data_IF_289831370689
#
_entry.id   IF_289831370689
#
_cell.length_a   1.000
_cell.length_b   1.000
_cell.length_c   1.000
_cell.angle_alpha   90.00
_cell.angle_beta   90.00
_cell.angle_gamma   90.00
#
_symmetry.space_group_name_H-M   'P 1'
#
loop_
_entity.id
_entity.type
_entity.pdbx_description
1 polymer ?
#
# COMPACT_ATOMS: atom_id res chain seq x y z
N UNK A 1 -6.75 13.39 19.17
CA UNK A 1 -6.13 12.56 17.87
C UNK A 1 -6.66 12.62 16.88
N UNK A 2 -6.29 12.97 16.07
CA UNK A 2 -7.17 12.97 14.67
C UNK A 2 -7.92 11.32 13.59
N UNK A 3 -8.68 11.10 13.40
CA UNK A 3 -9.17 9.99 12.84
C UNK A 3 -8.15 10.02 11.37
N UNK A 4 -7.24 9.16 10.80
CA UNK A 4 -6.90 9.14 10.10
C UNK A 4 -8.00 8.60 9.12
N UNK A 5 -7.92 8.89 7.22
CA UNK A 5 -9.02 8.10 6.47
C UNK A 5 -7.95 6.74 6.34
N UNK A 6 -8.33 5.69 5.80
CA UNK A 6 -8.78 4.16 5.85
C UNK A 6 -8.78 3.59 4.10
N UNK A 7 -7.82 2.82 3.48
CA UNK A 7 -8.24 2.46 2.23
C UNK A 7 -7.80 0.61 2.23
N UNK A 8 -8.80 0.05 2.15
CA UNK A 8 -8.96 -1.08 2.33
C UNK A 8 -9.24 -2.12 0.81
N UNK A 9 -8.25 -3.28 0.60
CA UNK A 9 -8.03 -3.94 -0.53
C UNK A 9 -8.65 -5.41 -0.58
N UNK A 10 -9.91 -5.30 -1.00
CA UNK A 10 -10.53 -7.05 -1.24
C UNK A 10 -10.23 -7.38 -2.52
N UNK A 11 -10.58 -8.48 -2.43
CA UNK A 11 -10.39 -9.66 -3.73
C UNK A 11 -11.55 -9.24 -5.02
N UNK A 12 -12.63 -8.45 -4.46
CA UNK A 12 -13.66 -7.95 -4.97
C UNK A 12 -14.00 -6.35 -5.24
N UNK A 13 -12.91 -5.47 -4.54
CA UNK A 13 -13.23 -4.32 -3.96
C UNK A 13 -12.06 -3.48 -3.76
N UNK A 14 -12.31 -2.11 -3.95
CA UNK A 14 -11.60 -0.94 -2.83
C UNK A 14 -12.22 -0.61 -1.95
N UNK A 15 -12.15 -0.38 -0.69
CA UNK A 15 -12.81 0.55 0.21
C UNK A 15 -12.12 1.50 0.93
N UNK A 16 -12.91 2.94 0.18
CA UNK A 16 -12.09 4.18 0.85
C UNK A 16 -13.25 4.59 1.83
N UNK A 17 -12.30 5.01 3.20
CA UNK A 17 -13.09 5.13 4.56
C UNK A 17 -12.59 6.61 5.22
N UNK A 18 -13.47 7.64 4.80
CA UNK A 18 -12.96 8.94 5.74
C UNK A 18 -13.78 9.05 6.79
N UNK A 19 -13.33 9.65 7.83
CA UNK A 19 -13.76 10.32 9.19
C UNK A 19 -14.99 11.29 9.12
N UNK A 20 -16.07 11.40 9.74
CA UNK A 20 -17.19 12.70 9.36
C UNK A 20 -18.33 11.61 8.65
N UNK A 21 -19.25 12.58 8.77
CA UNK A 21 -21.05 12.48 7.58
C UNK A 21 -20.50 13.35 6.38
N UNK A 22 -22.01 12.91 5.86
CA UNK A 22 -21.70 13.76 4.67
C UNK A 22 -22.15 15.03 5.51
N UNK A 23 -22.48 16.62 4.56
CA UNK A 23 -22.59 17.73 4.65
C UNK A 23 -24.30 17.76 5.48
N UNK A 24 -24.62 18.35 6.46
CA UNK A 24 -26.22 18.51 6.59
C UNK A 24 -26.74 18.87 5.60
N UNK A 25 -27.84 18.51 4.96
CA UNK A 25 -28.36 18.40 3.86
C UNK A 25 -27.50 18.28 2.75
N UNK A 26 -26.94 17.43 2.50
CA UNK A 26 -26.57 16.90 1.05
C UNK A 26 -26.62 15.33 1.52
N UNK A 27 -27.15 14.60 0.26
CA UNK A 27 -27.31 13.51 0.05
C UNK A 27 -26.36 12.78 -0.54
N UNK A 28 -25.73 11.06 -0.75
CA UNK A 28 -25.57 10.52 -1.64
C UNK A 28 -26.40 11.02 -3.16
N UNK A 29 -27.18 10.77 -3.77
CA UNK A 29 -28.53 11.02 -4.29
C UNK A 29 -28.27 12.74 -4.81
N UNK A 30 -27.81 13.86 -4.21
CA UNK A 30 -27.85 14.81 -4.46
C UNK A 30 -26.18 14.79 -5.13
N UNK A 31 -25.16 14.01 -4.59
CA UNK A 31 -23.55 14.65 -4.84
C UNK A 31 -23.55 13.79 -6.52
N UNK A 32 -24.44 12.66 -7.09
CA UNK A 32 -24.38 11.91 -8.12
C UNK A 32 -25.35 12.91 -9.05
N UNK A 33 -26.18 14.29 -8.48
CA UNK A 33 -26.61 15.22 -9.18
C UNK A 33 -25.64 15.81 -9.50
N UNK A 34 -24.28 16.16 -9.34
CA UNK A 34 -23.57 17.22 -9.21
C UNK A 34 -23.73 18.23 -8.14
N UNK A 35 -24.79 18.04 -7.07
CA UNK A 35 -24.35 19.02 -5.80
C UNK A 35 -23.37 18.62 -5.45
N UNK A 36 -22.33 19.79 -4.94
CA UNK A 36 -21.28 20.05 -3.91
C UNK A 36 -21.00 21.10 -3.29
N UNK A 37 -21.01 20.36 -1.74
CA UNK A 37 -20.95 21.59 -0.82
C UNK A 37 -19.13 21.57 -0.18
N UNK A 38 -18.29 22.76 0.04
CA UNK A 38 -17.41 22.27 0.48
C UNK A 38 -17.14 22.81 1.62
N UNK A 39 -16.31 21.54 2.04
CA UNK A 39 -16.29 21.48 4.04
C UNK A 39 -15.18 22.51 4.31
N UNK A 40 -14.00 22.66 3.62
CA UNK A 40 -12.92 23.61 3.45
C UNK A 40 -12.34 24.21 2.37
N UNK A 41 -12.96 25.54 2.30
CA UNK A 41 -13.03 26.31 1.19
C UNK A 41 -10.89 26.62 0.84
N UNK A 42 -10.13 26.42 1.62
CA UNK A 42 -8.94 26.70 1.93
C UNK A 42 -8.22 25.97 0.50
N UNK A 43 -8.64 24.46 1.20
CA UNK A 43 -8.05 22.93 0.69
C UNK A 43 -8.53 23.20 -0.41
N UNK A 44 -9.36 23.51 -0.84
CA UNK A 44 -10.68 23.06 -2.35
C UNK A 44 -9.85 24.01 -3.27
N UNK A 45 -9.36 25.54 -2.62
CA UNK A 45 -9.37 26.72 -3.81
C UNK A 45 -7.65 26.11 -3.80
N UNK A 46 -7.05 25.67 -3.12
CA UNK A 46 -5.32 25.02 -3.09
C UNK A 46 -5.09 24.32 -4.22
N UNK A 47 -6.46 22.75 -4.30
CA UNK A 47 -6.48 21.90 -4.81
C UNK A 47 -6.62 22.19 -6.66
N UNK A 48 -7.63 22.92 -6.68
CA UNK A 48 -7.85 23.68 -8.07
C UNK A 48 -6.81 24.82 -8.49
N UNK A 49 -6.09 25.70 -7.78
CA UNK A 49 -4.94 26.31 -7.72
C UNK A 49 -4.18 25.63 -8.50
N UNK A 50 -3.79 24.27 -7.89
CA UNK A 50 -2.55 23.18 -8.42
C UNK A 50 -3.18 22.06 -9.40
N UNK A 51 -4.15 22.16 -10.04
CA UNK A 51 -4.80 21.66 -11.29
C UNK A 51 -5.46 20.63 -10.85
N UNK A 52 -5.27 20.31 -9.15
CA UNK A 52 -5.79 18.67 -8.75
C UNK A 52 -7.26 18.67 -9.08
N UNK A 53 -8.11 19.22 -9.18
CA UNK A 53 -9.70 19.63 -9.29
C UNK A 53 -9.83 20.39 -10.32
N UNK A 54 -11.01 19.92 -11.42
CA UNK A 54 -11.21 21.13 -12.34
C UNK A 54 -12.23 21.35 -12.45
N UNK A 55 -13.39 20.89 -12.09
CA UNK A 55 -14.41 21.98 -11.70
C UNK A 55 -15.49 21.17 -10.67
N UNK A 56 -15.92 21.86 -9.52
CA UNK A 56 -16.33 21.48 -8.10
C UNK A 56 -17.76 20.63 -8.85
N UNK A 57 -17.63 19.54 -8.29
CA UNK A 57 -19.00 18.80 -8.25
C UNK A 57 -18.85 17.96 -9.39
N UNK A 58 -17.99 17.69 -10.54
CA UNK A 58 -17.84 17.10 -11.74
C UNK A 58 -17.46 15.56 -10.94
N UNK A 59 -16.43 15.78 -9.68
CA UNK A 59 -15.36 14.23 -9.66
C UNK A 59 -16.35 13.11 -9.43
N UNK A 60 -17.31 12.99 -8.62
CA UNK A 60 -18.41 12.25 -8.60
C UNK A 60 -18.89 11.42 -9.61
N UNK A 61 -19.87 12.10 -10.43
CA UNK A 61 -20.29 11.67 -11.47
C UNK A 61 -19.85 11.25 -12.88
N UNK A 62 -18.24 12.17 -12.83
CA UNK A 62 -17.35 11.40 -13.69
C UNK A 62 -16.84 10.14 -13.57
N UNK A 63 -16.85 9.95 -12.04
CA UNK A 63 -15.82 8.52 -11.57
C UNK A 63 -17.32 7.23 -12.00
N UNK A 64 -18.49 7.57 -11.48
CA UNK A 64 -19.34 6.78 -11.79
C UNK A 64 -19.95 6.54 -13.81
N UNK A 65 -19.49 7.55 -14.09
CA UNK A 65 -19.53 7.03 -15.72
C UNK A 65 -18.51 6.32 -16.65
N UNK A 66 -17.41 6.80 -15.56
CA UNK A 66 -16.32 6.18 -16.20
C UNK A 66 -16.15 4.65 -15.75
N UNK A 67 -16.94 4.49 -14.60
CA UNK A 67 -16.91 2.91 -13.73
C UNK A 67 -18.13 2.56 -14.81
N UNK A 68 -18.65 2.87 -15.29
CA UNK A 68 -19.63 2.33 -16.81
C UNK A 68 -19.42 1.98 -17.71
N UNK A 69 -18.51 3.47 -17.99
CA UNK A 69 -17.86 3.08 -19.22
C UNK A 69 -16.86 1.65 -19.58
N UNK A 70 -16.43 1.36 -18.60
CA UNK A 70 -15.47 0.46 -18.19
C UNK A 70 -16.11 -0.78 -17.96
N UNK A 71 -17.30 -0.88 -17.80
CA UNK A 71 -18.29 -1.82 -17.44
C UNK A 71 -18.09 -2.42 -15.90
N UNK A 72 -17.94 -1.54 -15.09
CA UNK A 72 -17.37 -2.46 -13.79
C UNK A 72 -18.76 -1.82 -13.04
N UNK A 73 -19.05 -3.04 -11.77
CA UNK A 73 -20.10 -2.91 -10.96
C UNK A 73 -20.00 -1.36 -10.54
N UNK A 74 -21.29 -0.85 -10.33
CA UNK A 74 -21.47 0.47 -10.03
C UNK A 74 -21.13 0.62 -8.61
N UNK A 75 -20.03 1.96 -8.47
CA UNK A 75 -19.29 2.44 -7.29
C UNK A 75 -20.99 2.52 -6.32
N UNK A 76 -20.16 2.43 -4.88
CA UNK A 76 -21.10 2.56 -3.78
C UNK A 76 -20.38 3.73 -2.76
N UNK A 77 -21.49 4.58 -2.13
CA UNK A 77 -21.13 5.85 -1.43
C UNK A 77 -22.11 5.32 0.23
N UNK A 78 -21.53 4.87 0.76
CA UNK A 78 -22.54 4.29 2.11
C UNK A 78 -21.99 5.33 3.42
N UNK A 79 -22.79 5.54 3.80
CA UNK A 79 -22.44 6.26 5.63
C UNK A 79 -22.58 5.36 6.68
N UNK A 80 -21.49 4.92 7.43
CA UNK A 80 -21.55 4.25 8.35
C UNK A 80 -20.86 4.62 9.76
N UNK A 81 -22.06 5.07 10.58
CA UNK A 81 -22.00 5.27 11.93
C UNK A 81 -21.04 7.20 11.52
N UNK A 82 -19.87 7.49 12.30
CA UNK A 82 -19.67 8.57 11.66
C UNK A 82 -18.59 8.91 10.84
N UNK A 83 -19.02 7.82 9.78
CA UNK A 83 -17.45 7.73 8.76
C UNK A 83 -18.53 7.65 7.43
N UNK A 84 -17.87 8.25 6.56
CA UNK A 84 -18.37 7.65 4.73
C UNK A 84 -17.47 6.74 4.42
N UNK A 85 -17.85 6.11 3.24
CA UNK A 85 -17.36 5.07 3.03
C UNK A 85 -17.53 4.67 1.55
N UNK A 86 -16.58 5.10 0.43
CA UNK A 86 -16.61 4.80 -1.05
C UNK A 86 -16.24 3.59 -1.20
N UNK A 87 -16.87 2.96 -2.26
CA UNK A 87 -16.59 1.56 -2.40
C UNK A 87 -16.49 1.26 -3.67
N UNK A 88 -15.33 1.00 -4.53
CA UNK A 88 -15.32 0.75 -6.03
C UNK A 88 -15.07 -0.75 -6.26
N UNK A 89 -15.82 -1.53 -7.13
CA UNK A 89 -16.11 -3.04 -7.22
C UNK A 89 -14.88 -3.05 -8.57
N UNK A 90 -14.56 -4.17 -8.74
CA UNK A 90 -13.70 -4.82 -9.83
C UNK A 90 -14.20 -5.59 -10.85
N UNK A 91 -13.82 -5.64 -12.07
CA UNK A 91 -14.98 -6.41 -12.69
C UNK A 91 -14.76 -7.56 -12.54
N UNK A 92 -13.44 -8.18 -12.23
CA UNK A 92 -13.34 -9.92 -11.84
C UNK A 92 -12.69 -9.64 -10.19
N UNK A 93 -13.03 -11.08 -9.57
CA UNK A 93 -12.86 -11.06 -8.23
C UNK A 93 -11.07 -11.27 -8.79
N UNK A 94 -10.11 -10.33 -8.08
CA UNK A 94 -8.54 -10.96 -8.21
C UNK A 94 -8.71 -12.15 -7.38
N UNK A 95 -8.85 -13.52 -7.47
CA UNK A 95 -8.92 -13.97 -6.15
C UNK A 95 -7.20 -13.96 -5.87
N UNK A 96 -7.03 -13.49 -4.60
CA UNK A 96 -5.93 -13.25 -3.81
C UNK A 96 -5.95 -14.34 -3.20
N UNK A 97 -5.24 -15.71 -3.53
CA UNK A 97 -4.98 -16.73 -3.17
C UNK A 97 -4.60 -16.44 -1.65
N UNK A 98 -5.06 -17.14 -0.82
CA UNK A 98 -4.79 -16.81 0.76
C UNK A 98 -2.48 -17.26 0.20
N UNK A 99 -1.98 -16.45 0.11
CA UNK A 99 -0.56 -16.46 -0.35
C UNK A 99 -0.20 -16.51 1.39
N UNK A 100 0.35 -17.92 1.21
CA UNK A 100 0.37 -18.88 2.62
C UNK A 100 0.81 -17.63 3.24
N UNK A 101 0.30 -18.04 4.54
CA UNK A 101 0.16 -17.42 6.08
C UNK A 101 1.39 -16.52 6.56
N UNK A 102 2.97 -17.31 6.07
CA UNK A 102 4.10 -16.48 5.59
C UNK A 102 4.26 -15.73 5.44
N UNK A 103 3.45 -14.82 4.18
CA UNK A 103 3.70 -13.72 3.53
C UNK A 103 2.97 -12.60 3.95
N UNK A 104 2.00 -12.72 5.27
CA UNK A 104 1.47 -12.00 5.92
C UNK A 104 2.41 -11.35 7.08
N UNK A 105 3.37 -11.98 7.57
CA UNK A 105 4.35 -12.17 8.29
C UNK A 105 5.18 -10.67 8.09
N UNK A 106 5.13 -10.71 6.51
CA UNK A 106 5.79 -9.43 6.31
C UNK A 106 5.04 -8.17 6.58
N UNK A 107 3.45 -8.28 6.12
CA UNK A 107 2.54 -7.19 6.18
C UNK A 107 2.40 -6.48 7.24
N UNK A 108 2.56 -7.55 8.32
CA UNK A 108 1.97 -7.43 9.89
C UNK A 108 3.02 -6.30 10.35
N UNK A 109 4.40 -7.19 10.69
CA UNK A 109 5.32 -6.08 10.88
C UNK A 109 5.07 -4.43 10.24
N UNK A 110 5.05 -4.19 9.11
CA UNK A 110 4.95 -3.06 8.19
C UNK A 110 3.86 -1.83 9.01
N UNK A 111 2.73 -2.75 9.37
CA UNK A 111 1.24 -2.48 9.85
C UNK A 111 1.68 -1.70 11.27
N UNK A 112 2.23 -2.27 12.16
CA UNK A 112 2.59 -1.86 13.49
C UNK A 112 3.94 -0.97 13.29
N UNK A 113 4.57 -0.81 12.99
CA UNK A 113 5.76 -0.09 12.88
C UNK A 113 5.05 1.63 11.86
N UNK A 114 4.70 1.27 11.29
CA UNK A 114 3.80 2.49 10.00
C UNK A 114 2.79 3.66 10.56
N UNK A 115 1.62 2.57 11.90
CA UNK A 115 0.87 3.61 12.68
C UNK A 115 1.75 4.60 13.72
N UNK A 116 2.78 4.72 14.33
CA UNK A 116 3.50 5.57 14.93
C UNK A 116 3.86 6.73 14.15
N UNK A 117 3.79 6.82 12.29
CA UNK A 117 5.12 7.85 11.89
C UNK A 117 4.18 8.24 10.62
N UNK A 118 2.67 8.16 10.55
CA UNK A 118 1.78 8.60 9.61
C UNK A 118 2.23 8.77 7.99
N UNK A 119 3.00 7.59 7.56
CA UNK A 119 3.91 7.40 5.87
C UNK A 119 2.62 7.67 4.79
N UNK A 120 2.21 8.39 4.11
CA UNK A 120 1.66 8.58 3.10
C UNK A 120 1.74 6.44 1.93
N UNK A 121 0.38 6.44 1.42
CA UNK A 121 0.74 4.78 0.64
C UNK A 121 1.70 4.98 -0.20
N UNK A 122 2.32 6.10 -0.74
CA UNK A 122 3.73 6.01 -1.90
C UNK A 122 4.89 5.29 -0.86
N UNK A 123 5.05 5.64 0.30
CA UNK A 123 5.92 5.15 0.81
C UNK A 123 6.29 3.42 1.32
N UNK A 124 4.84 3.12 1.11
CA UNK A 124 5.04 1.84 1.21
C UNK A 124 5.39 0.88 0.19
N UNK A 125 4.64 1.52 -1.19
CA UNK A 125 4.94 1.14 -2.43
C UNK A 125 6.76 0.75 -2.47
N UNK A 126 7.10 1.98 -1.83
CA UNK A 126 8.64 1.75 -2.17
C UNK A 126 9.42 1.04 -1.35
N UNK A 127 9.08 0.82 -0.03
CA UNK A 127 9.55 -0.15 0.99
C UNK A 127 9.51 -1.68 0.60
N UNK A 128 8.19 -2.00 -0.54
CA UNK A 128 8.05 -2.99 -0.60
C UNK A 128 8.90 -3.62 -1.76
N UNK A 129 8.99 -2.69 -2.92
CA UNK A 129 10.01 -2.74 -3.26
C UNK A 129 11.68 -2.70 -3.28
N UNK A 130 12.39 -2.04 -2.16
CA UNK A 130 13.43 -2.36 -1.76
C UNK A 130 13.54 -4.16 -1.53
N UNK A 131 12.44 -4.24 -0.61
CA UNK A 131 12.34 -5.58 0.14
C UNK A 131 12.90 -6.89 -1.29
N UNK A 132 12.12 -6.64 -2.63
CA UNK A 132 11.69 -7.27 -3.65
C UNK A 132 13.38 -7.02 -4.07
N UNK A 133 13.91 -5.85 -4.17
CA UNK A 133 15.25 -6.01 -4.94
C UNK A 133 16.71 -6.47 -4.21
N UNK A 134 16.31 -6.53 -2.43
CA UNK A 134 17.31 -7.19 -1.67
C UNK A 134 17.27 -8.37 -1.56
N UNK A 135 15.90 -8.95 -1.83
CA UNK A 135 16.26 -10.35 -2.15
C UNK A 135 15.91 -10.95 -3.54
N UNK A 136 16.27 -10.37 -4.35
CA UNK A 136 16.55 -10.59 -5.47
C UNK A 136 18.30 -10.60 -5.68
N UNK A 137 18.99 -9.68 -4.96
CA UNK A 137 20.51 -9.74 -4.82
C UNK A 137 20.85 -10.87 -4.02
N UNK A 138 20.48 -11.11 -2.78
CA UNK A 138 20.61 -12.28 -1.82
C UNK A 138 20.76 -13.34 -2.67
N UNK A 139 20.26 -13.78 -3.82
CA UNK A 139 20.24 -14.96 -4.80
C UNK A 139 21.99 -15.43 -4.41
N UNK A 140 22.74 -14.47 -4.48
CA UNK A 140 24.29 -14.99 -4.36
C UNK A 140 24.74 -14.12 -3.06
N UNK A 141 25.47 -14.48 -2.45
CA UNK A 141 25.96 -14.09 -0.67
C UNK A 141 26.51 -12.62 -0.81
N UNK A 142 25.84 -11.47 -0.37
CA UNK A 142 26.25 -9.78 0.13
C UNK A 142 26.24 -9.50 0.92
N UNK A 143 26.95 -8.42 0.76
CA UNK A 143 27.28 -7.72 2.20
C UNK A 143 26.12 -6.66 2.76
N UNK A 144 25.93 -6.37 3.71
CA UNK A 144 24.67 -5.09 3.40
C UNK A 144 25.47 -3.86 2.97
N UNK A 145 26.54 -3.60 2.75
CA UNK A 145 26.57 -2.22 1.29
C UNK A 145 26.47 -2.88 0.37
N UNK A 146 26.90 -3.90 -0.39
CA UNK A 146 26.42 -4.29 -1.30
C UNK A 146 24.23 -4.24 -1.67
N UNK A 147 24.05 -4.62 -0.37
CA UNK A 147 22.00 -4.51 -0.38
C UNK A 147 21.91 -2.98 -0.07
N UNK A 148 22.52 -2.34 0.63
CA UNK A 148 22.18 -0.62 0.72
C UNK A 148 22.40 -0.01 -0.58
N UNK A 149 23.68 -0.36 -1.58
CA UNK A 149 23.86 0.19 -2.61
C UNK A 149 22.72 0.35 -3.86
N UNK A 150 22.16 -1.43 -3.85
CA UNK A 150 21.24 -1.50 -5.02
C UNK A 150 19.70 -0.44 -4.14
N UNK A 151 19.42 -0.46 -2.97
CA UNK A 151 18.29 -0.22 -2.64
C UNK A 151 18.28 1.58 -2.56
N UNK A 152 19.92 2.55 -2.83
CA UNK A 152 20.03 3.65 -2.95
C UNK A 152 19.95 4.27 -1.25
N UNK A 153 20.09 3.91 -0.07
CA UNK A 153 20.24 3.81 1.03
C UNK A 153 21.09 3.79 1.47
N UNK A 154 21.23 5.02 2.92
CA UNK A 154 22.94 5.43 2.91
C UNK A 154 22.50 5.04 4.69
N UNK A 155 21.43 5.43 5.76
CA UNK A 155 21.52 4.87 6.63
C UNK A 155 21.46 3.54 7.13
N UNK A 156 22.47 3.06 7.48
CA UNK A 156 22.58 1.58 8.41
C UNK A 156 21.49 0.81 8.62
N UNK A 157 21.32 1.24 10.20
CA UNK A 157 20.38 1.25 11.16
C UNK A 157 19.14 1.23 10.68
N UNK A 158 18.54 2.21 9.80
CA UNK A 158 17.49 2.30 9.09
C UNK A 158 17.22 1.19 8.54
N UNK A 159 18.26 1.27 7.37
CA UNK A 159 18.04 -0.20 6.38
C UNK A 159 17.88 -2.09 7.30
N UNK A 160 18.33 -2.05 7.93
CA UNK A 160 18.43 -2.84 9.12
C UNK A 160 17.44 -2.78 9.71
N UNK A 161 16.89 -2.15 10.27
CA UNK A 161 15.30 -1.88 11.04
C UNK A 161 14.40 -2.40 9.94
N UNK A 162 13.82 -1.65 8.81
CA UNK A 162 13.31 -1.71 7.70
C UNK A 162 13.06 -2.50 6.55
N UNK A 163 14.29 -2.99 6.08
CA UNK A 163 14.26 -3.87 5.50
C UNK A 163 14.47 -4.97 5.70
N UNK A 164 15.71 -5.28 6.35
CA UNK A 164 16.72 -6.67 6.52
C UNK A 164 16.06 -7.67 7.20
N UNK A 165 15.49 -6.79 8.41
CA UNK A 165 15.20 -7.48 9.22
C UNK A 165 14.03 -8.21 9.12
N UNK A 166 13.00 -7.58 8.44
CA UNK A 166 11.78 -8.19 8.03
C UNK A 166 11.96 -9.60 7.23
N UNK A 167 13.11 -9.88 6.30
CA UNK A 167 13.19 -10.70 5.31
C UNK A 167 13.92 -11.58 6.28
N UNK A 168 15.29 -11.16 7.40
CA UNK A 168 15.64 -12.46 7.89
C UNK A 168 14.54 -13.10 8.72
N UNK A 169 13.73 -12.27 9.66
CA UNK A 169 12.66 -12.60 10.69
C UNK A 169 11.30 -13.56 10.12
N UNK A 170 11.21 -13.29 8.67
CA UNK A 170 10.26 -14.20 7.76
C UNK A 170 11.02 -15.30 6.81
N UNK A 171 12.46 -15.63 7.56
CA UNK A 171 13.30 -16.58 6.97
C UNK A 171 13.40 -16.60 5.56
N UNK A 172 13.31 -15.40 4.44
CA UNK A 172 13.40 -15.48 3.38
C UNK A 172 14.87 -15.58 3.06
N UNK A 173 15.88 -15.07 3.66
CA UNK A 173 17.16 -14.94 3.44
C UNK A 173 17.74 -15.16 5.06
N UNK A 174 18.73 -15.53 5.20
CA UNK A 174 19.94 -16.03 6.31
C UNK A 174 21.13 -14.90 5.95
N UNK A 175 21.88 -15.43 7.48
CA UNK A 175 23.42 -14.75 7.73
C UNK A 175 24.17 -15.71 7.81
N UNK A 176 25.16 -15.71 7.10
CA UNK A 176 26.26 -16.64 6.58
C UNK A 176 26.97 -16.78 8.07
N UNK A 177 26.63 -15.93 8.58
CA UNK A 177 27.93 -15.83 10.75
C UNK A 177 26.49 -15.83 11.49
N UNK A 178 25.65 -16.58 11.64
CA UNK A 178 24.81 -16.72 12.69
C UNK A 178 25.32 -16.39 14.05
N UNK A 179 26.49 -16.78 14.42
CA UNK A 179 26.92 -16.47 15.78
C UNK A 179 27.53 -15.59 16.41
N UNK A 180 28.02 -14.58 14.83
CA UNK A 180 28.46 -13.44 15.05
C UNK A 180 27.96 -12.29 14.10
N UNK A 181 26.27 -11.83 14.80
CA UNK A 181 25.77 -10.98 13.66
C UNK A 181 26.29 -9.11 13.04
N UNK A 182 26.86 -9.45 14.23
CA UNK A 182 27.79 -7.78 13.74
C UNK A 182 29.32 -7.94 13.09
N UNK A 183 29.60 -9.30 12.40
CA UNK A 183 30.71 -9.63 12.43
C UNK A 183 31.17 -8.73 11.13
N UNK A 184 32.01 -8.22 10.24
CA UNK A 184 32.37 -7.01 9.86
C UNK A 184 32.74 -8.38 8.16
N UNK A 185 32.76 -9.65 8.75
CA UNK A 185 32.76 -10.52 7.30
C UNK A 185 30.85 -11.46 7.27
N UNK A 186 29.98 -10.74 8.07
CA UNK A 186 28.79 -10.63 7.82
C UNK A 186 28.04 -10.73 6.16
N UNK A 187 27.41 -12.06 5.88
CA UNK A 187 27.08 -11.72 4.34
C UNK A 187 25.43 -12.22 4.59
N UNK A 188 24.51 -12.26 3.45
CA UNK A 188 23.42 -12.78 3.89
C UNK A 188 22.86 -13.42 2.62
N UNK A 189 22.30 -14.72 2.33
CA UNK A 189 21.89 -15.35 1.10
C UNK A 189 20.69 -15.78 1.50
N UNK A 190 20.17 -16.16 -0.19
CA UNK A 190 18.55 -16.50 0.14
C UNK A 190 18.57 -17.87 0.33
N UNK A 191 17.74 -17.77 1.24
CA UNK A 191 16.69 -19.46 1.34
C UNK A 191 15.97 -20.10 0.43
N UNK A 192 16.03 -21.34 0.94
CA UNK A 192 14.88 -22.20 -0.42
C UNK A 192 13.44 -21.56 -0.11
N UNK A 193 12.92 -21.14 1.15
CA UNK A 193 11.69 -20.23 1.13
C UNK A 193 11.98 -19.33 0.14
N UNK A 194 12.80 -18.51 0.57
CA UNK A 194 13.31 -17.11 -0.63
C UNK A 194 12.79 -17.08 -1.85
N UNK A 195 13.97 -18.20 -2.07
CA UNK A 195 13.38 -19.07 -3.77
C UNK A 195 11.98 -19.07 -4.12
N UNK A 196 11.74 -19.93 -3.30
CA UNK A 196 10.12 -20.02 -3.95
C UNK A 196 9.39 -18.95 -4.03
N UNK A 197 9.20 -17.87 -3.29
CA UNK A 197 8.79 -16.97 -3.20
C UNK A 197 8.58 -16.12 -4.02
N UNK A 198 10.35 -15.52 -4.68
CA UNK A 198 10.43 -14.96 -5.78
C UNK A 198 9.77 -15.71 -7.05
N UNK A 199 10.23 -16.85 -7.00
CA UNK A 199 9.80 -17.70 -8.29
C UNK A 199 8.28 -18.12 -8.49
N UNK A 200 7.38 -17.52 -7.43
CA UNK A 200 5.83 -17.26 -7.26
C UNK A 200 5.54 -16.27 -7.75
N UNK A 201 6.28 -15.14 -7.64
CA UNK A 201 5.91 -13.27 -7.99
C UNK A 201 6.33 -13.09 -9.58
N UNK A 202 7.52 -14.12 -9.78
CA UNK A 202 7.74 -13.91 -11.40
C UNK A 202 6.72 -15.07 -12.79
N UNK A 203 5.70 -15.85 -11.71
CA UNK A 203 4.69 -15.99 -12.68
C UNK A 203 3.52 -15.46 -12.54
N UNK A 204 3.36 -14.67 -11.65
CA UNK A 204 2.17 -13.91 -11.20
C UNK A 204 2.02 -12.52 -12.21
N UNK A 205 3.19 -12.31 -12.96
CA UNK A 205 2.95 -10.83 -13.81
C UNK A 205 2.80 -11.06 -15.50
N UNK A 206 2.20 -12.05 -15.50
CA UNK A 206 1.38 -12.19 -17.07
C UNK A 206 0.42 -12.92 -16.23
N UNK A 207 -0.89 -12.24 -16.04
CA UNK A 207 -1.99 -12.67 -16.84
C UNK A 207 -3.61 -11.59 -16.35
#
# INVERSE_FOLDING_TARGET
>A
MGSSYQVAFFDDRIEIENPGILLPGLTVEDMLQGVSKIRNRVIARVFRELDLIEQWGSGVRRMFKEAGALGLPEPEIVEVGMRVRFIVHLAESIAVQPESKEIRGILDITEHQVSELGASTGTMLELRRHQAEVLKKCKNECSIVDLMEVTERTDRSKFRKRILSPLLDAGFIEMTIPDKPRSSKQKYRMTAKGEAFLAKEDQGGVE
#
